data_IF_140468362385
#
_entry.id   IF_140468362385
#
_cell.length_a   1.000
_cell.length_b   1.000
_cell.length_c   1.000
_cell.angle_alpha   90.00
_cell.angle_beta   90.00
_cell.angle_gamma   90.00
#
_symmetry.space_group_name_H-M   'P 1'
#
loop_
_entity.id
_entity.type
_entity.pdbx_description
1 polymer ?
#
# COMPACT_ATOMS: atom_id res chain seq x y z
N UNK A 1 14.35 -22.39 16.36
CA UNK A 1 11.95 -21.93 16.19
C UNK A 1 12.40 -20.65 16.35
N UNK A 2 12.80 -20.50 17.92
CA UNK A 2 12.79 -19.17 18.74
C UNK A 2 13.02 -18.05 17.69
N UNK A 3 14.64 -18.00 17.54
CA UNK A 3 15.05 -16.54 16.66
C UNK A 3 13.95 -15.92 15.48
N UNK A 4 13.23 -17.00 14.65
CA UNK A 4 11.94 -16.72 13.91
C UNK A 4 11.21 -16.09 14.30
N UNK A 5 10.44 -16.37 15.16
CA UNK A 5 9.12 -15.87 16.04
C UNK A 5 9.44 -14.63 16.29
N UNK A 6 10.92 -14.12 16.99
CA UNK A 6 11.10 -12.80 17.10
C UNK A 6 11.62 -11.66 15.81
N UNK A 7 11.96 -12.56 14.41
CA UNK A 7 12.21 -11.66 13.35
C UNK A 7 10.62 -11.76 12.62
N UNK A 8 9.46 -11.92 12.64
CA UNK A 8 8.36 -12.49 12.46
C UNK A 8 8.03 -10.94 12.44
N UNK A 9 7.53 -9.79 13.83
CA UNK A 9 7.01 -8.67 13.99
C UNK A 9 7.91 -7.22 13.39
N UNK A 10 9.34 -7.99 13.38
CA UNK A 10 9.97 -6.65 12.29
C UNK A 10 9.78 -6.74 11.09
N UNK A 11 9.51 -8.25 10.54
CA UNK A 11 8.92 -8.43 9.11
C UNK A 11 7.72 -7.15 8.76
N UNK A 12 6.70 -7.89 10.03
CA UNK A 12 5.40 -7.23 9.54
C UNK A 12 5.00 -5.35 9.62
N UNK A 13 6.21 -5.24 10.73
CA UNK A 13 6.43 -4.03 10.81
C UNK A 13 6.99 -3.01 9.48
N UNK A 14 7.74 -3.73 8.86
CA UNK A 14 8.69 -3.14 7.70
C UNK A 14 7.29 -3.47 6.77
N UNK A 15 6.99 -4.32 6.59
CA UNK A 15 5.41 -4.85 5.69
C UNK A 15 4.65 -3.58 5.55
N UNK A 16 4.25 -2.84 6.87
CA UNK A 16 3.02 -2.10 7.09
C UNK A 16 3.59 -0.60 6.56
N UNK A 17 4.77 -0.46 7.09
CA UNK A 17 5.71 1.15 6.56
C UNK A 17 5.91 1.06 4.95
N UNK A 18 6.00 -0.44 4.42
CA UNK A 18 5.93 -0.46 2.85
C UNK A 18 4.92 -0.11 2.40
N UNK A 19 3.49 -0.44 2.60
CA UNK A 19 2.11 -0.58 2.31
C UNK A 19 1.52 0.89 2.79
N UNK A 20 1.95 1.39 3.54
CA UNK A 20 1.28 2.56 3.48
C UNK A 20 1.78 3.26 2.80
N UNK A 21 3.93 3.59 2.85
CA UNK A 21 4.53 5.11 2.24
C UNK A 21 4.04 4.60 0.30
N UNK A 22 3.79 3.24 0.39
CA UNK A 22 3.33 3.03 -1.22
C UNK A 22 1.82 3.73 -1.47
N UNK A 23 0.66 3.38 -0.37
CA UNK A 23 -0.67 4.01 -0.19
C UNK A 23 -0.10 5.57 -0.64
N UNK A 24 0.49 6.16 0.57
CA UNK A 24 0.63 7.40 0.12
C UNK A 24 1.22 8.33 -1.39
N UNK A 25 2.18 7.29 -1.60
CA UNK A 25 2.57 7.42 -3.05
C UNK A 25 1.88 7.37 -4.19
N UNK A 26 0.62 6.39 -4.28
CA UNK A 26 -0.49 6.62 -5.44
C UNK A 26 -1.34 7.38 -4.67
N UNK A 27 -1.89 8.01 -3.56
CA UNK A 27 -2.52 9.10 -3.25
C UNK A 27 -1.41 10.24 -3.44
N UNK A 28 -0.55 10.60 -3.76
CA UNK A 28 0.40 11.75 -4.05
C UNK A 28 0.24 11.63 -5.89
N UNK A 29 0.84 10.95 -6.37
CA UNK A 29 0.60 10.76 -7.87
C UNK A 29 -0.63 10.66 -8.67
N UNK A 30 -1.99 10.40 -8.15
CA UNK A 30 -3.04 10.51 -8.35
C UNK A 30 -3.44 12.16 -8.11
N UNK A 31 -2.68 12.73 -7.17
CA UNK A 31 -2.77 14.58 -7.76
C UNK A 31 -2.01 15.10 -8.54
N UNK A 32 -0.84 14.67 -8.89
CA UNK A 32 -0.36 15.14 -10.03
C UNK A 32 -1.11 15.01 -11.53
N UNK A 33 -1.90 15.75 -12.52
CA UNK A 33 -2.54 15.87 -13.50
C UNK A 33 -0.91 15.20 -14.74
N UNK A 34 -1.58 13.83 -14.82
CA UNK A 34 -0.76 13.36 -15.80
C UNK A 34 -0.71 14.29 -16.82
N UNK A 35 0.70 14.48 -17.62
CA UNK A 35 1.37 15.57 -18.72
C UNK A 35 0.37 14.97 -19.74
N UNK A 36 -0.60 14.70 -20.21
CA UNK A 36 -1.39 14.27 -21.54
C UNK A 36 -0.33 14.94 -22.05
N UNK A 37 0.58 14.40 -22.91
CA UNK A 37 1.28 14.80 -24.31
C UNK A 37 0.25 15.01 -25.28
N UNK A 38 0.70 15.67 -26.33
CA UNK A 38 0.18 16.54 -27.29
C UNK A 38 -1.05 15.12 -28.29
N UNK A 39 -0.25 13.56 -28.05
CA UNK A 39 -0.93 12.43 -28.71
C UNK A 39 -1.58 11.73 -27.41
N UNK A 40 -2.28 11.86 -26.31
CA UNK A 40 -2.85 11.58 -25.62
C UNK A 40 -4.53 12.32 -25.91
N UNK A 41 -5.50 10.95 -26.26
CA UNK A 41 -6.72 11.60 -26.66
C UNK A 41 -7.43 11.72 -25.68
N UNK A 42 -8.45 12.48 -25.23
CA UNK A 42 -9.34 13.28 -24.35
C UNK A 42 -9.72 11.74 -23.72
N UNK A 43 -10.16 10.75 -24.32
CA UNK A 43 -10.92 9.25 -23.89
C UNK A 43 -9.62 8.65 -23.21
N UNK A 44 -8.40 8.91 -23.14
CA UNK A 44 -7.28 7.86 -22.70
C UNK A 44 -6.61 9.10 -21.62
N UNK A 45 -6.68 10.50 -21.72
CA UNK A 45 -6.69 11.10 -20.52
C UNK A 45 -7.88 10.70 -19.30
N UNK A 46 -8.88 10.73 -19.79
CA UNK A 46 -10.14 10.28 -18.93
C UNK A 46 -9.89 8.78 -17.91
N UNK A 47 -9.70 7.96 -19.01
CA UNK A 47 -9.11 6.57 -18.62
C UNK A 47 -8.17 5.77 -17.80
N UNK A 48 -7.12 6.86 -17.94
CA UNK A 48 -5.62 7.21 -16.83
C UNK A 48 -6.69 7.02 -15.56
N UNK A 49 -6.70 8.87 -15.83
CA UNK A 49 -7.60 9.47 -14.67
C UNK A 49 -8.57 8.31 -13.37
N UNK A 50 -9.37 7.75 -14.31
CA UNK A 50 -10.13 6.32 -13.87
C UNK A 50 -9.17 5.45 -12.80
N UNK A 51 -8.31 5.03 -13.83
CA UNK A 51 -7.23 3.75 -13.34
C UNK A 51 -6.36 4.56 -11.85
N UNK A 52 -5.98 5.75 -11.99
CA UNK A 52 -5.53 6.52 -11.23
C UNK A 52 -6.26 6.15 -9.68
N UNK A 53 -7.51 6.26 -9.63
CA UNK A 53 -8.54 6.45 -8.99
C UNK A 53 -8.43 4.95 -8.46
N UNK A 54 -9.24 3.79 -9.18
CA UNK A 54 -8.74 2.79 -8.70
C UNK A 54 -7.73 2.13 -8.01
N UNK A 55 -6.46 2.46 -8.33
CA UNK A 55 -5.05 2.56 -7.60
C UNK A 55 -4.71 3.17 -6.12
N UNK A 56 -5.44 4.53 -6.51
CA UNK A 56 -5.22 4.58 -5.04
C UNK A 56 -6.56 4.07 -4.20
N UNK A 57 -7.69 3.55 -4.78
CA UNK A 57 -8.34 2.59 -3.55
C UNK A 57 -7.82 1.39 -3.03
N UNK A 58 -7.05 1.07 -4.30
CA UNK A 58 -6.63 -0.64 -3.89
C UNK A 58 -5.52 -0.44 -2.68
N UNK A 59 -4.69 0.14 -3.22
CA UNK A 59 -3.70 0.79 -2.08
C UNK A 59 -4.27 1.10 -0.86
N UNK A 60 -5.20 2.02 -0.92
CA UNK A 60 -5.57 2.09 0.87
C UNK A 60 -6.02 0.78 1.27
N UNK A 61 -6.37 0.02 0.60
CA UNK A 61 -7.39 -1.32 1.02
C UNK A 61 -6.33 -2.10 1.52
N UNK A 62 -4.81 -2.34 0.52
CA UNK A 62 -3.63 -3.06 0.88
C UNK A 62 -3.02 -2.83 2.26
N UNK A 63 -3.58 -1.39 2.68
CA UNK A 63 -2.43 -0.71 4.00
C UNK A 63 -3.24 -1.32 4.96
N UNK A 64 -4.25 -1.15 4.75
CA UNK A 64 -5.65 -1.73 5.61
C UNK A 64 -5.31 -2.55 6.24
N UNK A 65 -5.05 -3.98 5.09
CA UNK A 65 -5.51 -5.25 5.23
C UNK A 65 -3.94 -5.91 5.93
N UNK A 66 -2.59 -4.75 5.90
CA UNK A 66 -1.20 -5.65 6.18
C UNK A 66 -1.65 -5.18 7.57
N UNK A 67 -2.27 -3.34 7.76
CA UNK A 67 -2.12 -3.30 9.23
C UNK A 67 -3.10 -4.17 10.38
N UNK A 68 -3.92 -4.90 9.50
CA UNK A 68 -4.74 -6.37 10.00
C UNK A 68 -3.93 -7.36 10.47
N UNK A 69 -3.50 -7.78 9.41
CA UNK A 69 -2.57 -9.23 9.59
C UNK A 69 -0.93 -8.63 10.49
N UNK A 70 -0.80 -7.67 10.45
CA UNK A 70 0.29 -7.43 11.84
C UNK A 70 0.01 -7.57 13.12
N UNK A 71 -1.38 -6.56 13.26
CA UNK A 71 -1.92 -6.67 14.52
C UNK A 71 -2.50 -7.94 15.06
N UNK A 72 -2.84 -8.96 13.87
CA UNK A 72 -3.14 -9.91 14.47
C UNK A 72 -2.28 -10.88 14.70
N UNK A 73 -0.98 -10.82 14.28
CA UNK A 73 0.57 -11.19 14.09
C UNK A 73 0.76 -10.96 15.60
N UNK A 74 0.96 -10.42 16.00
CA UNK A 74 1.33 -9.10 17.08
C UNK A 74 1.06 -10.15 18.46
N UNK A 75 -0.13 -9.98 18.47
CA UNK A 75 -1.07 -10.59 19.02
C UNK A 75 -1.06 -12.12 19.38
N UNK A 76 -0.56 -12.84 18.29
CA UNK A 76 -0.43 -14.13 19.02
C UNK A 76 1.23 -14.41 18.80
N UNK A 77 2.09 -13.72 18.73
CA UNK A 77 3.30 -14.12 19.14
C UNK A 77 4.47 -12.88 19.86
N UNK A 78 3.63 -11.57 20.27
CA UNK A 78 3.70 -11.37 21.75
C UNK A 78 4.48 -12.42 23.11
N UNK A 79 3.71 -13.43 23.34
CA UNK A 79 3.64 -13.83 24.43
C UNK A 79 4.72 -14.86 24.59
N UNK A 80 5.32 -15.36 23.22
CA UNK A 80 6.26 -16.08 23.06
C UNK A 80 7.45 -15.79 22.53
N UNK A 81 7.96 -14.65 22.54
CA UNK A 81 9.32 -13.79 22.36
C UNK A 81 9.77 -13.37 23.18
#
# INVERSE_FOLDING_TARGET
MQNILCTLPVFNILAVLFGVTSAALWIASARVPFPTGYDMDEEQAKATKKAAGYNVRAAAISAVSMVWIAAGEFMKFAPFC
#
